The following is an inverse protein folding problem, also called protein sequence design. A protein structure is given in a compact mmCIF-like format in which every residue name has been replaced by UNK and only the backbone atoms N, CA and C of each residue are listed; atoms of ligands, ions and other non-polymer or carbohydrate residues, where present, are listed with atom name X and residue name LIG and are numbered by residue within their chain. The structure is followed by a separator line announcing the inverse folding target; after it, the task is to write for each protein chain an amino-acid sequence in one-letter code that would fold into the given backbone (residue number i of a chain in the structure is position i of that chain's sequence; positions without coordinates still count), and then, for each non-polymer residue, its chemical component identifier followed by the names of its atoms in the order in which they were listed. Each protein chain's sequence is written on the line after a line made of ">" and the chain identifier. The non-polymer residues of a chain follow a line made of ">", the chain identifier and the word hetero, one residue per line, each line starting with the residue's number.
data_IF_286776694754
#
_entry.id   IF_286776694754
#
_cell.length_a   1.000
_cell.length_b   1.000
_cell.length_c   1.000
_cell.angle_alpha   90.00
_cell.angle_beta   90.00
_cell.angle_gamma   90.00
#
_symmetry.space_group_name_H-M   'P 1'
#
loop_
_entity.id
_entity.type
_entity.pdbx_description
1 polymer ?
#
# COMPACT_ATOMS: atom_id res chain seq x y z
N UNK A 1 27.22 -15.77 -10.54
CA UNK A 1 26.13 -15.51 -9.50
C UNK A 1 24.58 -16.22 -9.88
N UNK A 2 24.03 -16.77 -9.13
CA UNK A 2 22.86 -17.36 -9.84
C UNK A 2 22.03 -16.59 -9.66
N UNK A 3 21.08 -16.06 -10.56
CA UNK A 3 19.59 -15.82 -9.85
C UNK A 3 19.01 -16.19 -9.56
N UNK A 4 18.61 -15.82 -8.09
CA UNK A 4 18.15 -17.29 -7.44
C UNK A 4 16.15 -16.51 -7.88
N UNK A 5 15.64 -17.89 -8.97
CA UNK A 5 14.25 -17.34 -9.44
C UNK A 5 13.25 -17.14 -8.44
N UNK A 6 12.64 -15.77 -8.41
CA UNK A 6 11.58 -15.96 -7.22
C UNK A 6 10.75 -16.61 -7.69
N UNK A 7 10.30 -17.48 -6.63
CA UNK A 7 8.72 -18.45 -6.95
C UNK A 7 7.91 -17.37 -6.88
N UNK A 8 7.56 -17.54 -8.32
CA UNK A 8 6.53 -16.65 -9.06
C UNK A 8 4.76 -16.50 -8.41
N UNK A 9 5.14 -16.06 -6.79
CA UNK A 9 4.03 -16.10 -5.99
C UNK A 9 2.91 -15.08 -6.60
N UNK A 10 1.81 -15.26 -6.86
CA UNK A 10 0.91 -14.86 -7.44
C UNK A 10 0.62 -13.98 -6.64
N UNK A 11 0.82 -12.77 -6.17
CA UNK A 11 0.43 -11.46 -4.81
C UNK A 11 -1.00 -10.97 -5.34
N UNK A 12 -2.01 -11.21 -5.01
CA UNK A 12 -2.87 -10.44 -5.06
C UNK A 12 -3.07 -9.37 -4.25
N UNK A 13 -3.81 -8.06 -4.43
CA UNK A 13 -4.57 -7.15 -3.54
C UNK A 13 -5.75 -6.98 -3.48
N UNK A 14 -6.57 -7.15 -2.40
CA UNK A 14 -7.56 -7.18 -1.82
C UNK A 14 -7.93 -6.02 -1.15
N UNK A 15 -8.86 -4.62 -1.73
CA UNK A 15 -9.59 -3.70 -1.06
C UNK A 15 -10.76 -3.73 -1.08
N UNK A 16 -11.72 -3.78 0.05
CA UNK A 16 -13.29 -3.54 0.30
C UNK A 16 -13.96 -2.55 -0.22
N UNK A 17 -13.44 -1.60 -0.26
CA UNK A 17 -13.51 -0.42 0.08
C UNK A 17 -12.61 0.81 -0.92
N UNK A 18 -12.53 0.32 -2.19
CA UNK A 18 -11.61 0.78 -3.18
C UNK A 18 -12.18 1.73 -3.91
N UNK A 19 -13.29 2.18 -4.11
CA UNK A 19 -13.94 3.48 -4.51
C UNK A 19 -13.72 4.47 -3.49
N UNK A 20 -13.64 4.56 -2.18
CA UNK A 20 -13.21 5.55 -1.03
C UNK A 20 -12.34 6.31 -1.26
N UNK A 21 -11.73 5.65 -1.71
CA UNK A 21 -9.63 6.05 -2.23
C UNK A 21 -9.75 6.71 -3.21
N UNK A 22 -10.50 7.12 -3.87
CA UNK A 22 -11.09 8.13 -4.95
C UNK A 22 -11.48 9.73 -4.88
N UNK A 23 -12.17 9.35 -3.86
CA UNK A 23 -13.61 10.39 -3.51
C UNK A 23 -12.95 11.86 -3.26
N UNK A 24 -13.37 13.03 -3.91
CA UNK A 24 -12.90 13.79 -3.56
C UNK A 24 -14.11 15.13 -3.05
N UNK A 25 -13.45 16.06 -2.82
CA UNK A 25 -14.17 16.96 -1.94
C UNK A 25 -15.32 18.04 -2.86
N UNK A 26 -14.65 18.10 -4.26
CA UNK A 26 -15.32 19.42 -5.20
C UNK A 26 -14.30 18.34 -6.79
N UNK A 27 -15.78 17.34 -6.49
CA UNK A 27 -15.86 16.35 -8.37
C UNK A 27 -16.25 17.47 -9.59
N UNK A 28 -15.54 17.43 -10.37
CA UNK A 28 -16.14 17.49 -12.02
C UNK A 28 -17.01 16.34 -12.05
N UNK A 29 -17.98 17.09 -13.71
CA UNK A 29 -19.09 15.82 -13.55
C UNK A 29 -18.45 14.55 -14.46
N UNK A 30 -17.59 15.13 -14.69
CA UNK A 30 -16.41 13.79 -15.80
C UNK A 30 -15.87 13.05 -14.88
N UNK A 31 -15.24 13.84 -13.69
CA UNK A 31 -14.50 12.76 -12.38
C UNK A 31 -15.54 11.92 -11.75
N UNK A 32 -16.65 12.26 -11.60
CA UNK A 32 -18.02 11.90 -10.73
C UNK A 32 -18.15 10.57 -11.71
N UNK A 33 -18.45 11.01 -13.02
CA UNK A 33 -18.86 9.68 -13.94
C UNK A 33 -17.47 8.76 -14.32
N UNK A 34 -15.96 9.13 -14.22
CA UNK A 34 -15.09 8.16 -13.90
C UNK A 34 -15.30 7.56 -12.81
N UNK A 35 -15.75 7.79 -11.42
CA UNK A 35 -15.19 7.44 -10.67
C UNK A 35 -16.67 6.20 -10.54
N UNK A 36 -17.53 6.72 -11.05
CA UNK A 36 -18.78 5.35 -10.82
C UNK A 36 -18.07 4.42 -11.46
N UNK A 37 -17.47 4.34 -12.71
CA UNK A 37 -16.89 3.08 -13.29
C UNK A 37 -15.41 2.66 -12.37
N UNK A 38 -15.33 3.00 -11.19
CA UNK A 38 -14.55 2.52 -10.02
C UNK A 38 -14.57 1.21 -9.69
N UNK A 39 -14.25 -0.02 -9.61
CA UNK A 39 -14.54 -0.68 -9.04
C UNK A 39 -14.99 -0.47 -7.00
N UNK A 40 -15.66 -0.93 -6.60
CA UNK A 40 -16.45 -0.52 -5.16
C UNK A 40 -15.30 -1.33 -4.68
N UNK A 41 -15.05 -2.71 -4.92
CA UNK A 41 -14.53 -4.08 -4.41
C UNK A 41 -13.28 -4.38 -5.76
N UNK A 42 -12.17 -3.95 -4.93
CA UNK A 42 -11.13 -4.43 -6.01
C UNK A 42 -10.16 -5.97 -5.28
N UNK A 43 -10.04 -7.22 -6.27
CA UNK A 43 -9.53 -8.37 -6.47
C UNK A 43 -8.69 -8.24 -7.46
N UNK A 44 -7.29 -8.49 -7.76
CA UNK A 44 -6.66 -8.18 -8.43
C UNK A 44 -5.15 -8.20 -8.54
N UNK A 45 -4.30 -8.36 -9.31
CA UNK A 45 -2.56 -8.02 -9.37
C UNK A 45 -2.27 -6.91 -9.48
N UNK A 46 -1.18 -6.88 -9.31
CA UNK A 46 -0.28 -5.36 -9.46
C UNK A 46 -0.23 -4.64 -10.41
N UNK A 47 -0.11 -5.02 -11.53
CA UNK A 47 -0.31 -4.04 -12.80
C UNK A 47 -1.70 -3.73 -13.25
N UNK A 48 -2.33 -4.02 -12.56
CA UNK A 48 -4.02 -3.42 -12.89
C UNK A 48 -4.66 -2.72 -11.48
N UNK A 49 -4.16 -2.52 -10.23
CA UNK A 49 -4.33 -2.02 -9.66
C UNK A 49 -3.27 -0.45 -9.59
N UNK A 50 -2.14 -0.55 -10.09
CA UNK A 50 -1.39 0.40 -10.64
C UNK A 50 -1.85 1.24 -11.87
N UNK A 51 -2.70 0.67 -12.89
CA UNK A 51 -3.58 1.01 -13.95
C UNK A 51 -4.32 1.89 -13.65
N UNK A 52 -5.10 1.54 -12.36
CA UNK A 52 -6.74 1.96 -11.81
C UNK A 52 -5.39 3.05 -11.06
N UNK A 53 -4.64 3.07 -9.75
CA UNK A 53 -4.49 4.22 -9.31
C UNK A 53 -4.06 5.36 -10.06
N UNK A 54 -3.28 4.86 -11.40
CA UNK A 54 -2.73 6.10 -12.10
C UNK A 54 -3.51 6.66 -12.83
N UNK A 55 -4.91 6.18 -13.45
CA UNK A 55 -5.88 6.91 -13.91
C UNK A 55 -6.73 7.61 -13.23
N UNK A 56 -7.05 6.96 -11.81
CA UNK A 56 -7.57 8.05 -10.68
C UNK A 56 -7.16 9.22 -10.01
N UNK A 57 -5.98 8.74 -10.55
CA UNK A 57 -5.12 10.06 -9.26
C UNK A 57 -4.91 11.24 -10.28
N UNK A 58 -4.74 10.55 -11.74
CA UNK A 58 -4.29 11.82 -12.72
C UNK A 58 -5.87 12.51 -13.53
N UNK A 59 -7.03 12.11 -13.22
CA UNK A 59 -8.08 12.16 -13.04
C UNK A 59 -8.40 13.63 -12.39
N UNK A 60 -8.42 13.18 -10.75
CA UNK A 60 -8.52 14.01 -9.79
C UNK A 60 -7.54 14.98 -10.03
N UNK A 61 -6.12 15.23 -10.56
CA UNK A 61 -5.29 16.16 -10.31
C UNK A 61 -6.05 17.09 -11.89
N UNK A 62 -6.92 16.62 -12.65
CA UNK A 62 -7.94 17.35 -13.46
C UNK A 62 -8.62 17.96 -13.06
N UNK A 63 -9.81 17.59 -12.45
CA UNK A 63 -10.64 17.68 -11.48
C UNK A 63 -10.77 18.92 -10.52
N UNK A 64 -9.35 19.03 -9.82
CA UNK A 64 -8.88 19.75 -8.69
C UNK A 64 -7.97 21.18 -9.42
N UNK A 65 -7.76 20.96 -10.11
CA UNK A 65 -7.05 21.65 -10.81
C UNK A 65 -7.81 23.25 -11.93
N UNK A 66 -8.88 22.58 -12.30
CA UNK A 66 -10.01 23.02 -13.10
C UNK A 66 -10.76 23.50 -12.05
N UNK A 67 -10.63 23.50 -10.71
CA UNK A 67 -11.47 24.26 -9.38
C UNK A 67 -10.43 24.97 -8.95
N UNK A 68 -9.42 25.38 -9.64
CA UNK A 68 -8.41 25.95 -8.46
C UNK A 68 -7.74 25.57 -7.98
N UNK A 69 -7.80 24.54 -7.15
CA UNK A 69 -7.28 23.32 -6.52
C UNK A 69 -6.16 22.93 -6.38
N UNK A 70 -5.06 22.20 -5.22
CA UNK A 70 -4.04 21.31 -6.02
C UNK A 70 -4.97 20.08 -4.97
N UNK A 71 -4.24 18.93 -5.78
CA UNK A 71 -4.15 18.41 -5.16
C UNK A 71 -3.04 17.63 -3.88
N UNK A 72 -3.98 17.05 -3.20
CA UNK A 72 -3.62 16.84 -2.06
C UNK A 72 -2.17 15.78 -1.77
N UNK A 73 -1.37 15.70 -1.03
CA UNK A 73 -0.36 14.79 -0.85
C UNK A 73 -0.51 13.21 -1.35
N UNK A 74 -1.82 12.74 -0.25
CA UNK A 74 -2.09 11.35 0.05
C UNK A 74 -3.01 11.13 -1.96
N UNK A 75 -3.65 11.80 -2.28
CA UNK A 75 -4.15 11.69 -3.29
C UNK A 75 -3.11 11.45 -4.73
N UNK A 76 -2.00 11.92 -4.23
CA UNK A 76 -1.50 11.76 -5.85
C UNK A 76 -0.79 10.41 -5.93
N UNK A 77 -0.79 10.21 -7.09
CA UNK A 77 0.05 8.75 -7.60
C UNK A 77 0.81 8.08 -7.00
N UNK A 78 1.91 8.92 -6.62
CA UNK A 78 2.99 8.09 -5.59
C UNK A 78 2.76 7.71 -4.48
N UNK A 79 2.14 8.25 -3.78
CA UNK A 79 1.36 8.09 -2.15
C UNK A 79 0.61 7.12 -2.32
N UNK A 80 -0.61 7.11 -3.65
CA UNK A 80 -1.68 5.85 -3.53
C UNK A 80 -0.81 4.76 -4.04
N UNK A 81 0.27 4.75 -4.72
CA UNK A 81 1.23 3.69 -5.25
C UNK A 81 1.62 3.21 -4.05
N UNK A 82 2.36 3.72 -2.82
CA UNK A 82 3.10 3.06 -1.73
C UNK A 82 2.27 2.91 -0.89
N UNK A 83 1.07 3.35 -0.77
CA UNK A 83 -0.28 2.65 -0.19
C UNK A 83 -0.35 1.14 -0.35
N UNK A 84 -0.01 0.29 -1.51
CA UNK A 84 -0.13 -1.03 -1.50
C UNK A 84 1.16 -1.59 -2.19
N UNK A 85 2.05 -0.63 -2.33
CA UNK A 85 3.54 -1.29 -3.13
C UNK A 85 4.70 -0.85 -2.04
N UNK A 86 4.91 -0.25 -1.50
CA UNK A 86 5.59 0.37 -0.56
C UNK A 86 6.37 -1.32 -0.03
N UNK A 87 7.81 -0.82 -0.40
CA UNK A 87 8.55 -2.13 0.45
C UNK A 87 8.35 -2.06 2.28
N UNK A 88 7.53 -3.26 2.13
CA UNK A 88 6.96 -2.94 4.21
C UNK A 88 7.23 -5.16 4.07
N UNK A 89 8.76 -5.29 4.77
CA UNK A 89 8.44 -6.14 5.38
C UNK A 89 7.45 -6.97 6.31
N UNK A 90 6.44 -7.49 5.67
CA UNK A 90 5.56 -8.10 6.57
C UNK A 90 6.31 -9.27 6.85
N UNK A 91 6.07 -9.18 8.53
CA UNK A 91 6.54 -10.12 9.26
C UNK A 91 5.53 -11.01 8.85
N UNK A 92 6.44 -12.32 8.39
CA UNK A 92 5.17 -13.32 7.87
C UNK A 92 5.73 -14.21 8.97
N UNK A 93 5.30 -14.29 10.29
CA UNK A 93 5.58 -15.33 11.08
C UNK A 93 5.28 -16.93 10.21
N UNK A 94 6.25 -17.18 9.41
CA UNK A 94 6.75 -18.24 9.00
C UNK A 94 5.74 -19.11 10.00
N UNK A 95 4.60 -19.60 10.36
CA UNK A 95 3.74 -21.18 10.79
C UNK A 95 4.68 -22.14 10.46
N UNK A 96 5.93 -22.54 10.87
CA UNK A 96 6.61 -23.94 10.53
C UNK A 96 5.43 -24.78 10.63
N UNK A 97 4.64 -25.28 9.47
CA UNK A 97 4.35 -26.44 9.59
C UNK A 97 4.85 -27.65 9.75
N UNK A 98 5.33 -28.19 10.95
CA UNK A 98 6.53 -29.28 11.08
C UNK A 98 7.83 -29.42 11.10
N UNK A 99 8.44 -29.38 11.99
CA UNK A 99 9.42 -30.26 12.41
C UNK A 99 10.57 -31.04 11.82
N UNK A 100 11.97 -30.34 12.07
CA UNK A 100 12.80 -30.80 12.09
C UNK A 100 14.01 -30.16 11.19
N UNK A 101 14.74 -28.76 11.31
CA UNK A 101 16.11 -28.94 11.28
C UNK A 101 16.93 -27.59 12.17
N UNK A 102 17.34 -27.51 13.25
CA UNK A 102 18.23 -26.79 13.79
C UNK A 102 19.77 -26.39 12.74
N UNK A 103 19.36 -25.67 11.59
CA UNK A 103 20.43 -24.85 11.58
C UNK A 103 20.64 -23.26 12.02
N UNK A 104 21.38 -23.25 13.08
CA UNK A 104 22.17 -22.15 13.27
C UNK A 104 21.74 -20.97 12.10
N UNK A 105 21.05 -19.73 12.71
CA UNK A 105 21.08 -18.42 12.10
C UNK A 105 22.76 -17.58 12.05
N UNK A 106 23.03 -17.32 10.88
CA UNK A 106 23.84 -16.72 10.39
C UNK A 106 23.70 -15.21 10.50
N UNK A 107 23.66 -14.35 11.83
CA UNK A 107 23.09 -13.08 11.55
C UNK A 107 24.01 -12.33 10.24
N UNK A 108 23.46 -11.60 9.01
CA UNK A 108 24.10 -10.98 8.23
C UNK A 108 23.36 -9.68 8.27
N UNK A 109 24.90 -9.26 8.85
CA UNK A 109 24.58 -7.83 9.62
C UNK A 109 23.80 -6.47 7.89
N UNK A 110 23.01 -6.45 8.20
CA UNK A 110 22.56 -5.05 7.05
C UNK A 110 21.26 -4.32 7.77
N UNK A 111 22.64 -3.01 8.55
CA UNK A 111 21.02 -2.01 8.78
C UNK A 111 20.60 -2.21 10.06
N UNK A 112 20.84 -1.95 11.40
CA UNK A 112 20.01 -2.03 12.85
C UNK A 112 19.33 -0.78 12.48
N UNK A 113 18.35 -0.65 12.23
CA UNK A 113 17.55 0.56 12.35
C UNK A 113 17.07 0.61 14.22
N UNK A 114 17.98 1.30 14.63
CA UNK A 114 17.63 1.01 16.38
C UNK A 114 15.68 2.37 16.19
N UNK A 115 15.03 1.36 16.26
CA UNK A 115 13.73 2.11 16.56
C UNK A 115 13.43 2.03 18.58
N UNK A 116 13.70 3.23 18.81
CA UNK A 116 13.34 3.35 20.18
C UNK A 116 12.20 3.25 20.73
N UNK A 117 11.77 2.54 21.61
CA UNK A 117 10.29 2.37 22.39
C UNK A 117 10.62 3.15 23.26
N UNK A 118 9.63 3.99 23.01
CA UNK A 118 9.50 5.05 23.81
C UNK A 118 7.95 4.69 24.67
N UNK A 119 7.75 3.82 26.14
CA UNK A 119 6.96 3.74 26.53
C UNK A 119 6.25 4.86 27.55
N UNK A 120 4.71 4.98 27.01
CA UNK A 120 4.46 5.69 28.29
C UNK A 120 4.53 4.92 29.46
N UNK A 121 5.06 5.41 30.61
CA UNK A 121 5.02 4.57 31.81
C UNK A 121 3.27 5.14 32.40
N UNK A 122 2.81 4.41 32.65
CA UNK A 122 1.63 4.29 33.32
C UNK A 122 1.46 4.37 34.65
N UNK A 123 2.08 6.08 35.33
CA UNK A 123 2.26 5.91 36.35
C UNK A 123 0.55 5.66 37.42
N UNK A 124 0.41 4.57 37.65
CA UNK A 124 -0.39 4.53 38.73
C UNK A 124 -0.09 4.65 40.66
N UNK A 125 -0.39 5.73 40.63
CA UNK A 125 -0.12 6.25 42.36
C UNK A 125 -1.04 5.84 42.98
N UNK A 126 -0.73 4.52 43.61
CA UNK A 126 -1.51 4.11 45.01
C UNK A 126 -0.94 4.51 46.49
#
# INVERSE_FOLDING_TARGET
>A
MRSVSSSRQNRYFVNLDFASEFEIAMPTGEYSRLLQYCPKVFVGKSEELKKIVRAMSDAAKRSLKSKGLSLPPWRKNRYMQNKWFASYRRTTNQTPADSGSLTTMTIHSVNVVQCRYVGFDDAVNS
#
